data_IF_909936502839
#
_entry.id   IF_909936502839
#
_cell.length_a   1.000
_cell.length_b   1.000
_cell.length_c   1.000
_cell.angle_alpha   90.00
_cell.angle_beta   90.00
_cell.angle_gamma   90.00
#
_symmetry.space_group_name_H-M   'P 1'
#
loop_
_entity.id
_entity.type
_entity.pdbx_description
1 polymer ?
#
# COMPACT_ATOMS: atom_id res chain seq x y z
N UNK A 1 -24.12 -2.77 -0.65
CA UNK A 1 -24.64 -3.99 -0.64
C UNK A 1 -24.48 -4.02 -1.98
N UNK A 2 -24.06 -5.54 -2.51
CA UNK A 2 -24.00 -6.35 -3.57
C UNK A 2 -25.17 -6.27 -4.12
N UNK A 3 -26.32 -5.81 -3.62
CA UNK A 3 -27.82 -6.63 -4.25
C UNK A 3 -27.67 -6.69 -6.25
N UNK A 4 -27.49 -8.05 -6.66
CA UNK A 4 -27.76 -8.17 -8.35
C UNK A 4 -26.37 -8.94 -8.16
N UNK A 5 -25.80 -9.09 -7.70
CA UNK A 5 -24.74 -10.39 -8.21
C UNK A 5 -24.62 -11.38 -7.49
N UNK A 6 -25.43 -12.87 -7.92
CA UNK A 6 -25.30 -14.03 -7.29
C UNK A 6 -24.22 -14.48 -7.17
N UNK A 7 -24.41 -15.01 -6.09
CA UNK A 7 -23.46 -16.18 -5.70
C UNK A 7 -23.83 -17.20 -6.41
N UNK A 8 -23.26 -17.21 -7.29
CA UNK A 8 -22.87 -18.56 -8.52
C UNK A 8 -21.81 -19.38 -8.19
N UNK A 9 -22.09 -20.26 -7.04
CA UNK A 9 -20.86 -21.21 -7.69
C UNK A 9 -21.06 -22.33 -8.72
N UNK A 10 -19.99 -21.82 -9.17
CA UNK A 10 -19.50 -22.95 -10.54
C UNK A 10 -18.63 -24.35 -10.64
N UNK A 11 -19.41 -24.98 -10.84
CA UNK A 11 -18.55 -26.20 -10.75
C UNK A 11 -17.72 -26.24 -11.97
N UNK A 12 -16.35 -26.01 -11.50
CA UNK A 12 -15.37 -25.19 -12.68
C UNK A 12 -15.25 -26.01 -13.95
N UNK A 13 -15.90 -27.93 -13.74
CA UNK A 13 -15.72 -28.23 -14.97
C UNK A 13 -16.37 -27.98 -16.07
N UNK A 14 -17.46 -27.01 -16.08
CA UNK A 14 -18.41 -26.84 -16.50
C UNK A 14 -19.13 -25.21 -17.15
N UNK A 15 -17.46 -24.60 -16.55
CA UNK A 15 -17.09 -23.11 -17.10
C UNK A 15 -17.00 -22.81 -18.50
N UNK A 16 -17.69 -22.92 -19.59
CA UNK A 16 -16.82 -22.50 -20.70
C UNK A 16 -17.62 -20.92 -21.29
N UNK A 17 -16.65 -19.99 -21.12
CA UNK A 17 -16.46 -18.77 -21.70
C UNK A 17 -17.24 -18.78 -23.08
N UNK A 18 -18.18 -17.95 -23.58
CA UNK A 18 -18.17 -18.16 -24.98
C UNK A 18 -17.48 -17.16 -25.43
N UNK A 19 -16.74 -16.18 -24.93
CA UNK A 19 -16.22 -15.14 -25.23
C UNK A 19 -14.53 -15.19 -25.41
N UNK A 20 -14.10 -15.85 -24.93
CA UNK A 20 -12.80 -15.90 -24.90
C UNK A 20 -12.30 -17.23 -26.22
N UNK A 21 -11.47 -17.62 -26.54
CA UNK A 21 -10.61 -19.00 -26.91
C UNK A 21 -9.61 -19.81 -26.10
N UNK A 22 -9.89 -20.92 -26.07
CA UNK A 22 -8.75 -21.31 -24.97
C UNK A 22 -6.98 -21.31 -25.14
N UNK A 23 -6.74 -21.15 -26.13
CA UNK A 23 -5.93 -20.44 -26.70
C UNK A 23 -5.29 -18.71 -25.98
N UNK A 24 -6.53 -17.93 -26.10
CA UNK A 24 -6.40 -16.84 -25.16
C UNK A 24 -6.18 -17.15 -23.71
N UNK A 25 -6.89 -17.96 -23.19
CA UNK A 25 -6.87 -18.32 -21.74
C UNK A 25 -5.68 -18.62 -21.40
N UNK A 26 -4.98 -19.25 -21.76
CA UNK A 26 -3.61 -20.39 -22.04
C UNK A 26 -2.52 -18.96 -22.06
N UNK A 27 -2.67 -18.22 -22.83
CA UNK A 27 -1.77 -17.29 -23.11
C UNK A 27 -1.81 -15.68 -21.48
N UNK A 28 -3.15 -15.67 -21.01
CA UNK A 28 -3.15 -15.00 -20.03
C UNK A 28 -2.71 -15.98 -19.15
N UNK A 29 -3.08 -16.93 -18.70
CA UNK A 29 -1.99 -17.52 -17.68
C UNK A 29 -0.71 -17.57 -17.83
N UNK A 30 -0.15 -17.42 -18.86
CA UNK A 30 1.04 -17.18 -19.38
C UNK A 30 1.89 -15.91 -18.81
N UNK A 31 0.86 -15.08 -18.73
CA UNK A 31 1.31 -13.33 -18.44
C UNK A 31 1.13 -13.71 -16.90
N UNK A 32 0.01 -13.99 -16.16
CA UNK A 32 0.35 -14.19 -15.09
C UNK A 32 1.65 -15.02 -14.39
N UNK A 33 1.65 -16.30 -15.01
CA UNK A 33 3.02 -16.71 -14.10
C UNK A 33 3.90 -16.28 -14.45
N UNK A 34 4.65 -15.76 -15.35
CA UNK A 34 5.70 -14.74 -15.71
C UNK A 34 5.76 -12.98 -15.61
N UNK A 35 4.54 -12.86 -14.42
CA UNK A 35 4.57 -11.43 -13.92
C UNK A 35 4.39 -12.20 -12.27
N UNK A 36 4.78 -13.12 -11.66
CA UNK A 36 4.37 -13.40 -10.53
C UNK A 36 5.08 -13.12 -9.74
N UNK A 37 6.40 -12.32 -9.71
CA UNK A 37 7.34 -11.73 -8.73
C UNK A 37 6.91 -10.32 -8.88
N UNK A 38 6.30 -9.68 -9.80
CA UNK A 38 5.67 -8.18 -9.74
C UNK A 38 4.32 -8.31 -8.75
N UNK A 39 3.80 -9.69 -8.82
CA UNK A 39 2.52 -9.83 -8.29
C UNK A 39 3.12 -9.85 -6.43
N UNK A 40 3.38 -10.54 -6.33
CA UNK A 40 4.21 -10.67 -5.05
C UNK A 40 5.00 -9.35 -4.40
N UNK A 41 5.54 -8.67 -4.94
CA UNK A 41 6.25 -7.31 -4.21
C UNK A 41 5.15 -5.88 -4.48
N UNK A 42 4.28 -6.14 -5.47
CA UNK A 42 2.79 -5.06 -5.35
C UNK A 42 1.53 -5.81 -4.11
N UNK A 43 2.09 -6.64 -3.69
CA UNK A 43 1.32 -7.34 -3.04
C UNK A 43 2.08 -7.14 -1.66
N UNK A 44 3.14 -7.28 -1.22
CA UNK A 44 3.42 -6.93 0.05
C UNK A 44 3.66 -5.36 -0.03
N UNK A 45 3.73 -4.54 -0.73
CA UNK A 45 3.71 -3.13 -0.82
C UNK A 45 2.49 -2.53 0.13
N UNK A 46 0.88 -3.35 -0.99
CA UNK A 46 -0.23 -2.57 -0.21
C UNK A 46 -0.20 -3.54 1.18
N UNK A 47 0.12 -4.63 1.56
CA UNK A 47 0.08 -4.79 3.14
C UNK A 47 0.65 -3.59 3.94
N UNK A 48 1.54 -3.56 3.39
CA UNK A 48 2.49 -2.20 4.20
C UNK A 48 1.77 -1.45 4.57
N UNK A 49 0.69 -0.81 3.42
CA UNK A 49 -0.50 0.32 3.47
C UNK A 49 -1.73 0.02 4.52
N UNK A 50 -2.09 -1.18 4.54
CA UNK A 50 -3.52 -2.18 5.16
C UNK A 50 -3.12 -1.43 6.53
N UNK A 51 -2.47 -0.52 7.31
CA UNK A 51 -2.58 -0.93 8.50
C UNK A 51 -3.35 0.79 8.87
N UNK A 52 -4.72 0.87 9.65
CA UNK A 52 -4.88 2.11 10.06
C UNK A 52 -3.55 3.39 10.44
N UNK A 53 -3.06 2.70 11.65
CA UNK A 53 -2.11 3.57 11.68
C UNK A 53 -1.02 4.10 11.26
N UNK A 54 -0.48 3.02 10.03
CA UNK A 54 0.52 3.22 9.06
C UNK A 54 -0.42 4.41 7.97
N UNK A 55 -1.60 4.54 7.79
CA UNK A 55 -2.15 4.93 7.03
C UNK A 55 -2.35 6.41 7.56
N UNK A 56 -2.38 6.47 8.69
CA UNK A 56 -2.18 7.79 9.49
C UNK A 56 -0.93 8.61 9.29
N UNK A 57 -0.28 7.66 9.64
CA UNK A 57 1.13 8.15 9.64
C UNK A 57 1.75 8.78 8.20
N UNK A 58 1.15 8.14 6.85
CA UNK A 58 1.17 8.53 6.00
C UNK A 58 0.63 9.76 5.43
N UNK A 59 -0.25 9.84 5.86
CA UNK A 59 -1.21 11.38 6.00
C UNK A 59 -0.58 12.58 6.44
N UNK A 60 0.19 11.94 7.70
CA UNK A 60 0.14 13.00 8.36
C UNK A 60 1.80 13.35 7.77
N UNK A 61 2.52 12.84 7.28
CA UNK A 61 3.66 13.59 6.24
C UNK A 61 3.87 13.51 5.08
N UNK A 62 2.88 13.33 4.31
CA UNK A 62 2.28 14.02 3.38
C UNK A 62 1.50 15.85 3.54
N UNK A 63 0.98 15.65 4.61
CA UNK A 63 0.48 16.85 5.15
C UNK A 63 1.50 18.18 5.37
N UNK A 64 2.43 17.84 6.25
CA UNK A 64 3.53 18.70 6.70
C UNK A 64 5.12 18.56 6.51
N UNK A 65 5.03 17.18 5.83
CA UNK A 65 6.69 16.83 4.83
C UNK A 65 7.06 15.92 5.49
N UNK A 66 7.53 16.51 6.96
CA UNK A 66 8.62 15.71 7.84
C UNK A 66 7.79 16.05 9.17
N UNK A 67 8.76 14.90 10.17
CA UNK A 67 7.96 15.25 11.36
C UNK A 67 9.20 13.93 12.31
N UNK A 68 9.65 14.19 13.43
CA UNK A 68 10.10 13.43 14.42
C UNK A 68 9.19 12.35 15.02
N UNK A 69 9.70 11.48 15.05
CA UNK A 69 8.71 10.18 16.38
C UNK A 69 7.71 11.03 17.29
N UNK A 70 8.51 11.55 17.86
CA UNK A 70 7.68 12.09 19.15
C UNK A 70 6.42 12.83 18.92
N UNK A 71 6.45 13.79 17.79
CA UNK A 71 5.97 14.65 17.44
C UNK A 71 4.88 13.29 16.77
N UNK A 72 4.86 12.42 16.20
CA UNK A 72 3.83 11.55 15.64
C UNK A 72 3.50 10.66 16.98
N UNK A 73 3.72 10.25 18.00
CA UNK A 73 3.49 9.78 18.81
C UNK A 73 2.55 10.38 19.69
N UNK A 74 2.79 12.21 19.89
CA UNK A 74 2.15 12.75 20.50
C UNK A 74 0.58 12.93 19.61
N UNK A 75 0.78 13.40 17.89
CA UNK A 75 -0.50 13.40 17.15
C UNK A 75 -1.39 11.99 17.56
N UNK A 76 -0.68 10.98 17.15
CA UNK A 76 -1.31 9.56 17.28
C UNK A 76 -1.67 9.24 18.73
N UNK A 77 -1.62 9.76 19.85
CA UNK A 77 -1.64 9.44 21.06
C UNK A 77 -1.18 7.91 21.42
N UNK A 78 0.18 8.17 20.54
CA UNK A 78 0.47 6.22 21.23
C UNK A 78 2.23 6.71 21.72
N UNK A 79 2.62 6.00 21.95
CA UNK A 79 4.04 5.65 22.37
C UNK A 79 5.03 5.87 21.23
N UNK A 80 6.22 6.59 21.59
CA UNK A 80 6.91 6.47 20.65
C UNK A 80 7.75 5.16 20.42
N UNK A 81 7.43 4.09 21.12
CA UNK A 81 8.36 2.54 21.16
C UNK A 81 7.00 1.84 19.31
N UNK A 82 5.87 2.37 19.88
CA UNK A 82 4.58 1.87 18.77
C UNK A 82 5.05 2.46 17.30
N UNK A 83 5.03 3.53 17.54
CA UNK A 83 5.75 4.44 16.22
C UNK A 83 6.74 4.15 15.57
N UNK A 84 7.64 3.98 16.56
CA UNK A 84 8.87 3.40 15.79
C UNK A 84 8.80 1.83 14.80
N UNK A 85 7.86 0.94 15.88
CA UNK A 85 7.95 0.09 15.22
C UNK A 85 7.04 0.13 13.58
N UNK A 86 5.91 0.98 13.85
CA UNK A 86 5.23 1.14 12.33
C UNK A 86 6.20 1.76 10.80
N UNK A 87 7.34 3.01 11.66
CA UNK A 87 8.09 3.33 10.88
C UNK A 87 9.03 2.52 10.58
N UNK A 88 9.27 1.28 10.96
CA UNK A 88 10.49 0.59 10.81
C UNK A 88 9.73 -0.25 9.69
N UNK A 89 8.76 -0.43 9.71
CA UNK A 89 8.16 -1.23 8.62
C UNK A 89 7.84 -0.51 7.88
N UNK A 90 7.60 0.74 7.61
CA UNK A 90 7.69 1.63 6.27
C UNK A 90 8.32 1.80 5.63
N UNK A 91 10.03 1.99 6.24
CA UNK A 91 10.84 2.09 5.95
C UNK A 91 11.67 1.27 5.48
N UNK A 92 11.72 0.15 5.32
CA UNK A 92 12.22 -1.11 5.27
C UNK A 92 11.05 -1.59 3.71
N UNK A 93 9.85 -0.88 3.52
CA UNK A 93 9.57 -0.77 2.73
C UNK A 93 9.62 -0.01 1.60
N UNK A 94 9.98 1.01 2.06
CA UNK A 94 11.04 2.21 0.94
C UNK A 94 9.77 3.29 0.83
N UNK A 95 8.40 3.32 1.86
CA UNK A 95 7.79 3.82 1.87
C UNK A 95 8.19 5.75 3.02
N UNK A 96 9.17 5.67 3.44
CA UNK A 96 9.81 6.71 4.29
C UNK A 96 10.93 6.41 4.10
N UNK A 97 11.66 7.30 4.68
CA UNK A 97 13.18 7.77 4.42
C UNK A 97 13.08 8.47 5.98
N UNK A 98 14.45 8.14 7.11
CA UNK A 98 14.39 8.94 7.26
C UNK A 98 15.96 9.80 7.31
N UNK A 99 16.00 10.90 8.01
CA UNK A 99 17.36 11.22 8.38
C UNK A 99 17.59 11.98 9.68
N UNK A 100 18.94 11.89 10.35
CA UNK A 100 19.14 11.75 11.58
C UNK A 100 19.64 13.65 11.70
N UNK A 101 19.28 14.32 12.57
CA UNK A 101 19.78 15.75 12.95
C UNK A 101 19.79 16.08 14.32
N UNK A 102 21.10 15.95 14.82
CA UNK A 102 21.72 15.57 16.43
C UNK A 102 20.99 14.08 16.87
N UNK A 103 20.26 13.80 17.96
CA UNK A 103 19.68 13.44 18.56
C UNK A 103 18.32 13.02 18.38
N UNK A 104 18.46 13.64 16.99
CA UNK A 104 16.48 13.80 16.70
C UNK A 104 16.63 12.74 15.43
N UNK A 105 15.57 11.69 15.13
CA UNK A 105 15.26 11.24 13.64
C UNK A 105 14.05 11.74 13.24
N UNK A 106 13.87 12.43 12.15
CA UNK A 106 13.11 12.79 10.85
C UNK A 106 12.66 11.66 10.19
N UNK A 107 11.44 11.54 10.12
CA UNK A 107 10.46 11.15 8.97
C UNK A 107 9.92 11.36 7.70
N UNK A 108 9.56 11.54 6.45
CA UNK A 108 9.16 11.87 5.30
C UNK A 108 9.51 11.00 4.45
N UNK A 109 8.23 10.96 3.58
CA UNK A 109 7.71 10.49 2.63
C UNK A 109 8.85 9.74 1.72
N UNK A 110 9.15 8.54 1.21
CA UNK A 110 10.21 8.17 0.40
C UNK A 110 9.77 8.75 -1.39
N UNK A 111 10.50 9.40 -2.30
CA UNK A 111 10.05 9.97 -3.40
C UNK A 111 10.06 8.41 -4.06
N UNK A 112 9.17 8.47 -5.10
CA UNK A 112 8.94 7.28 -5.69
C UNK A 112 10.15 6.90 -6.43
N UNK A 113 10.78 5.93 -6.85
CA UNK A 113 12.21 5.73 -7.78
C UNK A 113 10.81 5.90 -9.09
N UNK A 114 11.65 6.41 -10.17
CA UNK A 114 11.27 6.52 -11.61
C UNK A 114 10.81 5.27 -12.08
N UNK A 115 9.68 4.50 -12.32
CA UNK A 115 9.34 3.90 -12.63
C UNK A 115 8.67 2.63 -12.18
N UNK A 116 8.59 3.25 -10.55
CA UNK A 116 7.64 2.44 -9.53
C UNK A 116 6.27 2.73 -9.35
N UNK A 117 6.03 1.93 -8.81
CA UNK A 117 4.24 1.76 -8.91
C UNK A 117 3.95 3.71 -7.42
N UNK A 118 3.29 4.29 -8.03
CA UNK A 118 3.33 5.75 -7.36
C UNK A 118 2.36 4.86 -6.33
N UNK A 119 2.92 5.19 -5.10
CA UNK A 119 1.74 4.98 -3.98
C UNK A 119 0.37 5.70 -4.90
N UNK A 120 -0.84 5.34 -4.77
CA UNK A 120 -2.10 6.15 -5.25
C UNK A 120 -2.39 6.61 -3.63
N UNK A 121 -1.37 7.60 -3.00
CA UNK A 121 -2.35 8.57 -2.09
C UNK A 121 -3.13 9.14 -3.02
N UNK A 122 -4.43 8.86 -2.76
CA UNK A 122 -5.56 9.27 -3.79
C UNK A 122 -5.23 11.00 -4.12
N UNK A 123 -5.23 11.41 -5.08
CA UNK A 123 -5.40 12.35 -5.61
C UNK A 123 -5.86 13.87 -4.59
N UNK A 124 -6.69 13.41 -3.76
CA UNK A 124 -7.28 13.88 -2.59
C UNK A 124 -6.77 14.00 -1.30
N UNK A 125 -6.18 15.06 -0.43
CA UNK A 125 -5.84 14.59 0.33
C UNK A 125 -6.96 14.33 1.48
N UNK A 126 -6.21 13.49 2.35
CA UNK A 126 -7.01 12.65 3.36
C UNK A 126 -7.79 13.95 4.44
N UNK A 127 -7.36 15.33 4.57
CA UNK A 127 -7.60 16.12 5.62
C UNK A 127 -8.79 16.97 4.67
N UNK A 128 -8.68 17.00 3.68
CA UNK A 128 -9.80 18.22 3.00
C UNK A 128 -11.28 17.55 2.30
N UNK A 129 -11.58 16.51 3.12
CA UNK A 129 -12.87 15.73 3.25
C UNK A 129 -13.46 16.73 4.34
N UNK A 130 -13.82 17.55 4.29
CA UNK A 130 -14.97 18.05 5.26
C UNK A 130 -15.92 19.53 4.67
#
# INVERSE_FOLDING_TARGET
MLEGWPIVSFPQSECVSPDRSPEELIALKGKISASSGNFRRISEHFALLAGETRLKIIALLDEVGELCVCDLATVLEMTPAAVSQHLSRLRTGRIVQSRRDGMTIYYRLAEAPAGGPAVPVTGRRIFDEE
#
